data_IF_074817857426
#
_entry.id   IF_074817857426
#
_cell.length_a   1.000
_cell.length_b   1.000
_cell.length_c   1.000
_cell.angle_alpha   90.00
_cell.angle_beta   90.00
_cell.angle_gamma   90.00
#
_symmetry.space_group_name_H-M   'P 1'
#
loop_
_entity.id
_entity.type
_entity.pdbx_description
1 polymer ?
#
# COMPACT_ATOMS: atom_id res chain seq x y z
N UNK A 1 5.54 -17.68 -27.92
CA UNK A 1 6.05 -17.34 -28.78
C UNK A 1 7.07 -16.61 -28.78
N UNK A 2 7.44 -16.00 -27.39
CA UNK A 2 8.04 -14.89 -26.59
C UNK A 2 9.41 -15.68 -25.84
N UNK A 3 9.27 -16.69 -25.55
CA UNK A 3 10.30 -17.55 -24.63
C UNK A 3 11.49 -17.74 -26.13
N UNK A 4 11.20 -18.24 -26.78
CA UNK A 4 12.01 -18.50 -28.36
C UNK A 4 12.83 -17.35 -28.87
N UNK A 5 12.19 -16.05 -28.84
CA UNK A 5 12.28 -14.41 -29.26
C UNK A 5 13.80 -14.14 -27.94
N UNK A 6 13.43 -14.10 -26.81
CA UNK A 6 14.31 -14.16 -25.71
C UNK A 6 15.47 -14.63 -25.96
N UNK A 7 15.48 -16.21 -25.98
CA UNK A 7 16.52 -17.22 -26.67
C UNK A 7 17.16 -16.69 -27.71
N UNK A 8 16.42 -16.31 -28.96
CA UNK A 8 17.42 -15.75 -30.27
C UNK A 8 18.00 -14.57 -30.00
N UNK A 9 17.76 -13.92 -29.12
CA UNK A 9 18.27 -12.81 -28.60
C UNK A 9 19.26 -13.45 -27.47
N UNK A 10 19.45 -14.08 -27.11
CA UNK A 10 20.53 -14.34 -25.92
C UNK A 10 20.30 -13.25 -24.69
N UNK A 11 18.95 -12.78 -24.51
CA UNK A 11 18.20 -12.47 -23.39
C UNK A 11 17.90 -13.14 -22.23
N UNK A 12 18.69 -12.75 -21.13
CA UNK A 12 18.64 -13.47 -19.34
C UNK A 12 16.87 -13.52 -18.86
N UNK A 13 16.46 -14.78 -19.08
CA UNK A 13 15.32 -14.39 -18.18
C UNK A 13 14.84 -15.50 -16.95
N UNK A 14 13.91 -15.68 -16.45
CA UNK A 14 13.65 -16.61 -15.40
C UNK A 14 11.64 -16.49 -15.33
N UNK A 15 11.63 -18.00 -16.04
CA UNK A 15 10.07 -17.80 -15.62
C UNK A 15 9.73 -18.48 -14.23
N UNK A 16 9.20 -17.99 -13.56
CA UNK A 16 8.55 -17.74 -12.40
C UNK A 16 7.51 -18.32 -12.23
N UNK A 17 7.38 -19.81 -11.61
CA UNK A 17 5.94 -20.73 -11.96
C UNK A 17 4.98 -20.03 -11.06
N UNK A 18 3.40 -20.10 -11.23
CA UNK A 18 2.45 -19.16 -11.02
C UNK A 18 2.75 -20.25 -9.32
N UNK A 19 3.54 -19.55 -8.31
CA UNK A 19 3.02 -19.69 -7.22
C UNK A 19 1.55 -19.45 -6.74
N UNK A 20 0.98 -19.97 -6.66
CA UNK A 20 -0.67 -19.73 -5.84
C UNK A 20 0.04 -18.55 -5.10
N UNK A 21 0.23 -17.41 -4.29
CA UNK A 21 0.34 -16.30 -4.04
C UNK A 21 -1.42 -16.27 -3.32
N UNK A 22 -2.18 -17.18 -3.32
CA UNK A 22 -3.55 -16.95 -2.95
C UNK A 22 -3.93 -15.91 -1.45
N UNK A 23 -2.84 -15.49 -0.96
CA UNK A 23 -2.41 -14.51 0.20
C UNK A 23 -2.24 -13.61 0.22
N UNK A 24 -3.13 -12.51 0.05
CA UNK A 24 -2.94 -10.93 0.33
C UNK A 24 -2.96 -10.64 2.03
N UNK A 25 -2.38 -9.54 1.93
CA UNK A 25 -2.27 -8.65 3.29
C UNK A 25 -3.23 -8.13 3.04
N UNK A 26 -4.16 -7.87 3.96
CA UNK A 26 -5.27 -7.20 4.39
C UNK A 26 -4.39 -5.40 5.62
N UNK A 27 -4.11 -4.65 4.98
CA UNK A 27 -2.70 -3.97 5.66
C UNK A 27 -3.18 -2.93 6.70
N UNK A 28 -4.67 -3.27 6.97
CA UNK A 28 -5.19 -1.78 7.70
C UNK A 28 -6.49 -2.39 8.42
N UNK A 29 -6.20 -1.72 9.90
CA UNK A 29 -7.31 -2.22 10.65
C UNK A 29 -7.69 -0.58 10.85
N UNK A 30 -9.16 -1.06 11.45
CA UNK A 30 -9.84 0.49 11.72
C UNK A 30 -9.60 0.58 13.12
N UNK A 31 -9.09 -0.04 13.58
CA UNK A 31 -8.55 -0.13 15.28
C UNK A 31 -7.11 0.01 15.61
N UNK A 32 -6.94 1.48 15.96
CA UNK A 32 -5.26 1.37 16.05
C UNK A 32 -4.90 0.65 17.37
N UNK A 33 -5.52 0.12 18.14
CA UNK A 33 -5.15 -1.13 19.33
C UNK A 33 -5.72 -2.23 18.62
N UNK A 34 -5.55 -2.45 17.17
CA UNK A 34 -5.97 -3.74 15.97
C UNK A 34 -5.24 -5.07 17.29
N UNK A 35 -6.08 -6.57 17.43
CA UNK A 35 -5.76 -7.67 17.70
C UNK A 35 -4.44 -7.88 16.81
N UNK A 36 -4.57 -7.44 15.13
CA UNK A 36 -3.07 -8.14 14.57
C UNK A 36 -2.22 -7.29 14.38
N UNK A 37 -0.94 -8.06 14.37
CA UNK A 37 0.36 -7.81 14.88
C UNK A 37 0.81 -6.52 13.86
N UNK A 38 1.46 -5.17 14.53
CA UNK A 38 1.59 -4.15 13.43
C UNK A 38 2.84 -4.47 12.95
N UNK A 39 2.49 -4.09 11.16
CA UNK A 39 3.53 -4.47 10.47
C UNK A 39 3.80 -3.18 9.08
N UNK A 40 4.65 -2.58 9.34
CA UNK A 40 4.75 -1.59 8.17
C UNK A 40 4.66 -2.12 7.00
N UNK A 41 3.73 -2.62 5.97
CA UNK A 41 3.74 -3.29 4.61
C UNK A 41 4.53 -2.39 3.24
N UNK A 42 4.70 -0.90 3.81
CA UNK A 42 4.96 -0.37 2.96
C UNK A 42 6.73 0.20 3.27
N UNK A 43 7.65 -0.05 4.00
CA UNK A 43 8.86 0.19 4.58
C UNK A 43 9.45 0.52 3.25
N UNK A 44 10.31 1.54 3.28
CA UNK A 44 10.89 1.99 2.03
C UNK A 44 10.77 2.41 0.84
N UNK A 45 9.15 1.85 0.44
CA UNK A 45 8.20 2.78 -0.27
C UNK A 45 7.67 4.06 -0.08
N UNK A 46 8.19 4.72 -0.73
CA UNK A 46 7.87 6.48 -0.63
C UNK A 46 6.95 6.49 -2.01
N UNK A 47 6.16 7.17 -1.89
CA UNK A 47 5.22 7.38 -2.79
C UNK A 47 5.00 9.21 -3.42
N UNK A 48 4.93 9.06 -4.84
CA UNK A 48 5.21 10.99 -5.66
C UNK A 48 4.11 10.86 -6.17
N UNK A 49 3.02 11.63 -6.01
CA UNK A 49 1.78 11.54 -7.01
C UNK A 49 0.81 12.59 -7.09
N UNK A 50 0.54 13.40 -8.80
CA UNK A 50 0.00 14.78 -8.68
C UNK A 50 0.37 15.79 -8.19
N UNK A 51 1.75 16.13 -8.46
CA UNK A 51 2.93 17.25 -7.45
C UNK A 51 2.99 16.98 -6.11
N UNK A 52 2.49 16.15 -5.51
CA UNK A 52 2.53 15.74 -3.81
C UNK A 52 3.72 14.09 -3.55
N UNK A 53 3.89 14.27 -2.50
CA UNK A 53 4.86 13.40 -1.81
C UNK A 53 3.70 12.70 -0.81
N UNK A 54 3.92 11.66 -0.41
CA UNK A 54 3.78 10.90 0.90
C UNK A 54 5.02 9.44 1.54
N UNK A 55 5.27 9.57 2.96
CA UNK A 55 6.02 8.77 3.20
C UNK A 55 5.36 6.97 2.81
N UNK A 56 4.36 7.10 2.38
CA UNK A 56 3.91 5.49 1.45
C UNK A 56 2.81 5.59 1.03
N UNK A 57 2.50 4.41 -0.01
CA UNK A 57 1.77 4.98 -1.46
C UNK A 57 0.22 4.73 -0.08
N UNK A 58 0.27 4.03 0.72
CA UNK A 58 -1.12 3.58 1.60
C UNK A 58 -2.25 5.37 1.75
N UNK A 59 -1.07 6.24 2.58
CA UNK A 59 -1.64 7.60 2.34
C UNK A 59 -2.27 8.05 1.27
N UNK A 60 -1.76 8.01 0.03
CA UNK A 60 -2.36 8.96 -1.05
C UNK A 60 -3.60 8.17 -1.65
N UNK A 61 -4.33 7.03 -1.22
CA UNK A 61 -5.70 6.88 -1.45
C UNK A 61 -6.37 6.61 -0.34
N UNK A 62 -6.32 6.95 0.89
CA UNK A 62 -6.84 6.84 2.25
C UNK A 62 -8.00 8.17 2.31
N UNK A 63 -7.73 9.30 1.76
CA UNK A 63 -8.82 9.85 1.55
C UNK A 63 -9.85 9.24 0.82
N UNK A 64 -9.84 9.09 -0.64
CA UNK A 64 -10.63 8.20 -1.18
C UNK A 64 -11.19 6.87 -0.72
N UNK A 65 -10.79 6.06 0.10
CA UNK A 65 -11.37 5.00 1.26
C UNK A 65 -11.77 5.51 1.72
N UNK A 66 -11.78 6.38 3.20
CA UNK A 66 -12.44 7.41 3.76
C UNK A 66 -13.97 7.49 3.37
N UNK A 67 -13.86 8.29 2.38
CA UNK A 67 -14.65 9.10 1.49
C UNK A 67 -16.00 8.06 0.93
N UNK A 68 -15.26 6.65 0.41
CA UNK A 68 -15.90 5.64 -0.15
C UNK A 68 -17.16 4.52 0.98
N UNK A 69 -15.83 4.29 1.87
CA UNK A 69 -16.63 3.48 3.01
C UNK A 69 -17.03 4.06 4.66
N UNK A 70 -17.04 5.76 4.34
CA UNK A 70 -17.63 5.99 5.36
C UNK A 70 -16.28 5.94 6.93
N UNK A 71 -15.37 5.98 6.62
CA UNK A 71 -14.50 5.70 7.56
C UNK A 71 -14.03 7.06 7.62
N UNK A 72 -12.93 7.28 9.02
CA UNK A 72 -12.02 8.36 9.56
C UNK A 72 -10.56 7.86 9.75
N UNK A 73 -10.00 6.83 8.91
CA UNK A 73 -8.68 7.29 9.03
C UNK A 73 -7.56 7.66 9.04
N UNK A 74 -6.64 8.25 9.67
CA UNK A 74 -5.60 9.07 9.26
C UNK A 74 -5.43 9.20 8.15
N UNK A 75 -5.72 11.31 7.65
CA UNK A 75 -4.77 11.38 6.39
C UNK A 75 -4.25 12.51 6.27
N UNK A 76 -3.32 12.39 6.87
CA UNK A 76 -2.35 13.53 7.22
C UNK A 76 -1.42 12.90 6.82
N UNK A 77 -0.09 13.73 6.39
CA UNK A 77 1.26 13.08 5.81
C UNK A 77 1.48 13.06 4.03
N UNK A 78 0.91 13.91 3.61
CA UNK A 78 0.80 14.23 2.24
C UNK A 78 0.93 15.87 2.06
N UNK A 79 1.95 16.08 1.31
CA UNK A 79 2.53 17.25 1.23
C UNK A 79 3.23 17.66 -0.17
N UNK A 80 3.02 18.78 -0.72
CA UNK A 80 2.83 19.54 -1.77
C UNK A 80 4.41 19.48 -2.07
N UNK A 81 4.87 18.88 -3.13
CA UNK A 81 6.32 18.87 -3.47
C UNK A 81 7.19 20.31 -3.63
N UNK A 82 6.33 21.10 -4.25
CA UNK A 82 6.57 22.44 -4.82
C UNK A 82 6.83 23.14 -3.71
N UNK A 83 6.30 22.73 -2.74
CA UNK A 83 6.51 23.77 -1.31
C UNK A 83 7.61 23.20 -0.34
N UNK A 84 8.78 21.88 -1.18
CA UNK A 84 9.63 21.44 0.13
C UNK A 84 11.05 21.56 -0.56
N UNK A 85 11.79 21.60 0.51
CA UNK A 85 13.13 21.67 -0.13
C UNK A 85 14.11 20.23 -0.01
N UNK A 86 15.26 19.74 -0.48
CA UNK A 86 15.42 18.41 -0.13
C UNK A 86 16.13 17.87 1.22
N UNK A 87 16.08 19.13 2.22
CA UNK A 87 16.20 18.35 3.39
C UNK A 87 15.04 18.22 3.72
N UNK A 88 13.93 18.41 3.80
CA UNK A 88 12.34 18.69 4.09
C UNK A 88 12.12 17.06 3.52
N UNK A 89 12.36 17.00 2.16
CA UNK A 89 11.91 15.58 1.65
C UNK A 89 12.76 14.06 2.28
N UNK A 90 13.95 14.71 2.48
CA UNK A 90 14.79 13.30 3.36
C UNK A 90 13.62 13.07 4.99
N UNK A 91 13.20 14.18 6.10
CA UNK A 91 12.47 14.26 6.85
C UNK A 91 11.63 13.22 6.86
N UNK A 92 10.57 14.08 5.34
CA UNK A 92 9.30 13.15 5.59
C UNK A 92 9.72 11.77 4.81
N UNK A 93 10.74 11.63 4.26
CA UNK A 93 10.84 9.79 3.91
C UNK A 93 11.03 9.16 5.40
N UNK A 94 11.33 10.28 6.18
CA UNK A 94 12.11 9.03 7.17
C UNK A 94 10.58 9.08 8.66
N UNK A 95 9.58 9.85 8.34
CA UNK A 95 8.94 10.30 9.50
C UNK A 95 8.24 8.91 9.67
N UNK A 96 7.16 8.68 11.37
CA UNK A 96 6.11 8.02 11.10
C UNK A 96 5.05 8.78 10.68
N UNK A 97 3.97 8.46 10.49
CA UNK A 97 2.60 9.34 10.06
C UNK A 97 1.50 8.38 11.23
N UNK A 98 0.39 9.43 11.33
CA UNK A 98 -0.54 9.00 12.30
C UNK A 98 -1.38 7.20 11.70
N UNK A 99 -1.25 7.23 10.62
CA UNK A 99 -2.04 6.22 9.75
C UNK A 99 -1.13 4.75 10.07
N UNK A 100 0.25 4.81 10.35
CA UNK A 100 1.15 3.88 10.98
C UNK A 100 0.34 3.33 11.73
N UNK A 101 -0.38 4.04 13.33
CA UNK A 101 -1.16 3.13 13.85
C UNK A 101 -1.75 2.04 13.61
N UNK A 102 -2.52 1.75 12.30
CA UNK A 102 -3.85 1.54 11.84
C UNK A 102 -2.99 -0.03 10.83
N UNK A 103 -1.62 0.20 10.69
CA UNK A 103 -0.94 -0.73 9.62
C UNK A 103 -0.70 -2.18 10.57
N UNK A 104 -1.12 -3.21 10.17
CA UNK A 104 -1.12 -4.34 10.50
C UNK A 104 -0.75 -5.68 9.38
N UNK A 105 -0.35 -6.73 9.65
CA UNK A 105 0.29 -8.12 9.25
C UNK A 105 -1.63 -8.69 9.39
N UNK A 106 -2.32 -9.20 8.28
CA UNK A 106 -3.29 -9.90 8.26
C UNK A 106 -3.18 -10.55 6.80
N UNK A 107 -2.64 -12.06 6.95
CA UNK A 107 -2.66 -12.56 5.70
C UNK A 107 -3.37 -13.16 5.53
N UNK A 108 -4.61 -13.14 4.24
CA UNK A 108 -5.97 -13.43 4.22
C UNK A 108 -5.99 -14.17 2.65
N UNK A 109 -6.47 -14.88 2.75
CA UNK A 109 -6.65 -15.53 1.07
C UNK A 109 -8.08 -14.63 0.66
N UNK A 110 -7.72 -14.54 -1.11
CA UNK A 110 -8.25 -13.71 -1.80
C UNK A 110 -9.60 -14.80 -2.31
N UNK A 111 -10.63 -13.82 -1.49
CA UNK A 111 -12.18 -14.60 -1.24
C UNK A 111 -13.35 -14.03 -2.46
N UNK A 112 -13.32 -12.96 -3.44
CA UNK A 112 -13.99 -12.27 -4.43
C UNK A 112 -13.92 -11.68 -5.06
N UNK A 113 -14.50 -11.58 -6.70
CA UNK A 113 -13.97 -11.09 -7.75
C UNK A 113 -15.07 -10.44 -8.30
N UNK A 114 -15.29 -9.16 -9.17
CA UNK A 114 -16.61 -8.59 -10.28
C UNK A 114 -17.69 -8.51 -9.23
N UNK A 115 -17.89 -8.05 -7.69
CA UNK A 115 -18.72 -7.43 -7.13
C UNK A 115 -18.10 -6.27 -6.82
N UNK A 116 -19.31 -5.83 -6.50
CA UNK A 116 -19.37 -4.60 -5.34
C UNK A 116 -18.35 -4.55 -4.62
N UNK A 117 -17.44 -3.39 -4.32
CA UNK A 117 -16.10 -3.25 -3.29
C UNK A 117 -16.66 -2.90 -2.02
N UNK A 118 -16.79 -4.22 -0.77
CA UNK A 118 -16.67 -4.09 0.56
C UNK A 118 -15.72 -3.29 1.28
N UNK A 119 -15.85 -2.81 2.20
CA UNK A 119 -14.66 -1.83 3.73
C UNK A 119 -14.03 -3.16 3.73
N UNK A 120 -14.36 -4.86 4.10
CA UNK A 120 -13.78 -5.61 4.56
C UNK A 120 -13.10 -6.26 3.27
N UNK A 121 -13.19 -5.79 2.31
CA UNK A 121 -12.05 -6.64 1.13
C UNK A 121 -10.99 -5.43 1.40
N UNK A 122 -10.63 -4.53 1.52
CA UNK A 122 -9.61 -3.84 2.30
C UNK A 122 -8.85 -3.67 3.47
N UNK A 123 -9.78 -3.46 4.18
CA UNK A 123 -9.03 -2.94 5.78
C UNK A 123 -10.11 -4.19 7.30
N UNK A 124 -9.54 -4.30 8.19
CA UNK A 124 -10.37 -4.73 8.97
C UNK A 124 -10.85 -3.71 9.91
N UNK A 125 -12.32 -4.22 10.21
CA UNK A 125 -13.25 -3.66 11.95
C UNK A 125 -12.43 -3.86 12.66
N UNK A 126 -11.93 -5.01 13.15
CA UNK A 126 -11.65 -5.08 14.61
C UNK A 126 -13.00 -5.31 15.89
#
# INVERSE_FOLDING_TARGET
QIIRKLEENSIRYIIRSFDSKMVFNKPLSLAADSKYEKKCISNGCVNIWNGKIARCPTLMYIERFNKVFGTRLPDIGIYDLNELDGERILEIISETVPLCGHCVSNDIEWGRCGTTPELEDFAERD
#
